data_IF_432417857692
#
_entry.id   IF_432417857692
#
_cell.length_a   1.000
_cell.length_b   1.000
_cell.length_c   1.000
_cell.angle_alpha   90.00
_cell.angle_beta   90.00
_cell.angle_gamma   90.00
#
_symmetry.space_group_name_H-M   'P 1'
#
loop_
_entity.id
_entity.type
_entity.pdbx_description
1 polymer ?
#
# COMPACT_ATOMS: atom_id res chain seq x y z
N UNK A 1 18.30 -18.34 -20.82
CA UNK A 1 17.78 -16.66 -21.19
C UNK A 1 17.10 -16.56 -20.17
N UNK A 2 16.99 -15.29 -19.33
CA UNK A 2 16.29 -14.57 -18.56
C UNK A 2 14.81 -13.67 -19.26
N UNK A 3 13.60 -13.86 -18.59
CA UNK A 3 13.07 -13.14 -18.96
C UNK A 3 13.38 -11.54 -18.93
N UNK A 4 13.53 -10.80 -20.21
CA UNK A 4 13.85 -9.31 -19.85
C UNK A 4 12.73 -8.29 -19.30
N UNK A 5 13.51 -7.03 -18.46
CA UNK A 5 12.53 -6.80 -17.37
C UNK A 5 10.93 -6.45 -18.20
N UNK A 6 10.88 -6.09 -19.36
CA UNK A 6 9.21 -5.87 -20.12
C UNK A 6 8.41 -6.63 -20.05
N UNK A 7 9.24 -7.92 -19.89
CA UNK A 7 8.18 -9.50 -20.01
C UNK A 7 7.48 -9.76 -18.46
N UNK A 8 8.17 -9.39 -17.22
CA UNK A 8 8.29 -9.33 -15.93
C UNK A 8 7.25 -8.08 -15.60
N UNK A 9 7.21 -7.29 -15.91
CA UNK A 9 5.84 -6.18 -16.17
C UNK A 9 4.34 -7.00 -16.44
N UNK A 10 4.69 -7.05 -17.64
CA UNK A 10 3.59 -8.01 -18.35
C UNK A 10 2.78 -8.87 -17.77
N UNK A 11 3.73 -10.06 -16.78
CA UNK A 11 3.13 -10.53 -15.49
C UNK A 11 2.79 -10.60 -14.44
N UNK A 12 3.49 -9.21 -14.30
CA UNK A 12 2.76 -8.84 -12.68
C UNK A 12 1.83 -7.70 -12.68
N UNK A 13 1.33 -7.74 -14.45
CA UNK A 13 -0.12 -6.71 -14.30
C UNK A 13 -1.26 -7.77 -14.40
N UNK A 14 -0.97 -9.29 -15.82
CA UNK A 14 -1.38 -10.24 -15.43
C UNK A 14 -2.14 -10.32 -13.62
N UNK A 15 -1.19 -11.09 -13.71
CA UNK A 15 -1.21 -11.33 -12.43
C UNK A 15 -2.51 -10.69 -11.26
N UNK A 16 -1.98 -9.37 -11.25
CA UNK A 16 -2.55 -8.28 -10.43
C UNK A 16 -4.29 -8.23 -10.84
N UNK A 17 -4.14 -8.20 -12.20
CA UNK A 17 -5.47 -8.20 -13.15
C UNK A 17 -6.55 -9.75 -12.23
N UNK A 18 -6.18 -11.05 -12.45
CA UNK A 18 -5.85 -11.90 -11.99
C UNK A 18 -6.20 -12.74 -10.65
N UNK A 19 -5.61 -11.94 -10.08
CA UNK A 19 -5.83 -11.58 -8.13
C UNK A 19 -6.12 -10.66 -7.92
N UNK A 20 -6.54 -9.59 -8.73
CA UNK A 20 -6.75 -8.44 -8.47
C UNK A 20 -8.83 -7.84 -7.62
N UNK A 21 -8.82 -8.70 -6.92
CA UNK A 21 -10.29 -8.07 -5.97
C UNK A 21 -9.94 -6.96 -5.77
N UNK A 22 -11.54 -6.38 -5.49
CA UNK A 22 -11.75 -5.01 -5.35
C UNK A 22 -11.91 -4.77 -3.87
N UNK A 23 -10.07 -5.30 -3.21
CA UNK A 23 -10.35 -4.83 -1.72
C UNK A 23 -8.91 -5.79 -0.91
N UNK A 24 -8.82 -7.10 -1.26
CA UNK A 24 -7.71 -7.67 -0.93
C UNK A 24 -6.26 -7.30 -1.76
N UNK A 25 -5.93 -6.45 -2.47
CA UNK A 25 -4.81 -5.71 -3.08
C UNK A 25 -5.07 -4.35 -2.01
N UNK A 26 -5.76 -3.96 -1.75
CA UNK A 26 -5.66 -2.67 -0.73
C UNK A 26 -5.10 -2.85 0.52
N UNK A 27 -5.43 -3.89 1.18
CA UNK A 27 -5.14 -4.50 2.41
C UNK A 27 -3.36 -5.01 2.54
N UNK A 28 -3.30 -5.63 1.70
CA UNK A 28 -1.75 -6.13 1.53
C UNK A 28 -0.44 -5.00 1.25
N UNK A 29 -1.03 -4.25 0.23
CA UNK A 29 -0.40 -2.83 -0.05
C UNK A 29 -0.45 -2.27 0.94
N UNK A 30 -1.52 -2.02 1.89
CA UNK A 30 -1.19 -1.30 3.37
C UNK A 30 -0.45 -1.98 4.10
N UNK A 31 -0.44 -3.19 4.32
CA UNK A 31 0.71 -3.71 5.21
C UNK A 31 2.22 -3.95 5.07
N UNK A 32 2.24 -3.72 3.49
CA UNK A 32 3.35 -3.87 2.88
C UNK A 32 4.01 -2.14 3.12
N UNK A 33 3.40 -1.52 2.76
CA UNK A 33 3.94 -0.08 2.91
C UNK A 33 4.20 0.55 4.21
N UNK A 34 3.50 -0.21 4.94
CA UNK A 34 3.87 -0.08 6.97
C UNK A 34 5.78 -0.65 6.92
N UNK A 35 5.34 -1.62 6.39
CA UNK A 35 6.83 -2.65 6.27
C UNK A 35 8.10 -1.95 5.66
N UNK A 36 7.79 -1.34 4.52
CA UNK A 36 8.91 -0.52 3.52
C UNK A 36 9.00 0.55 4.26
N UNK A 37 7.72 1.24 5.13
CA UNK A 37 8.17 2.37 5.90
C UNK A 37 9.10 2.27 7.28
N UNK A 38 8.83 1.26 7.45
CA UNK A 38 9.27 0.94 9.12
C UNK A 38 10.67 0.64 8.71
N UNK A 39 11.18 -0.01 7.88
CA UNK A 39 12.52 -0.25 7.47
C UNK A 39 13.26 1.07 6.73
N UNK A 40 12.42 1.66 6.09
CA UNK A 40 13.18 2.79 5.84
C UNK A 40 13.59 3.99 6.88
N UNK A 41 12.54 3.98 7.70
CA UNK A 41 12.92 4.49 9.20
C UNK A 41 13.95 4.11 9.44
N UNK A 42 14.13 2.84 9.97
CA UNK A 42 14.92 1.98 10.60
C UNK A 42 16.42 2.40 9.96
N UNK A 43 16.88 2.34 8.41
CA UNK A 43 17.87 2.78 7.88
C UNK A 43 17.90 4.35 7.91
N UNK A 44 17.02 5.24 8.14
CA UNK A 44 17.23 6.79 8.37
C UNK A 44 18.00 6.96 9.79
N UNK A 45 17.37 6.00 10.68
CA UNK A 45 17.70 6.26 12.43
C UNK A 45 19.24 6.09 12.32
N UNK A 46 19.65 5.14 11.67
CA UNK A 46 21.42 4.57 11.46
C UNK A 46 21.88 5.75 10.95
N UNK A 47 21.60 6.52 10.07
CA UNK A 47 21.91 7.61 9.44
C UNK A 47 21.61 9.13 9.62
N UNK A 48 21.31 9.11 11.14
CA UNK A 48 20.60 10.30 11.36
C UNK A 48 19.58 10.27 12.88
N UNK A 49 20.55 10.13 13.77
CA UNK A 49 20.59 10.06 15.19
C UNK A 49 20.52 11.37 15.91
N UNK A 50 19.81 12.54 15.41
CA UNK A 50 19.42 14.03 15.51
C UNK A 50 17.83 14.42 15.86
N UNK A 51 16.90 13.92 14.76
CA UNK A 51 15.58 14.48 15.43
C UNK A 51 14.19 13.84 15.00
N UNK A 52 13.46 14.39 16.06
CA UNK A 52 12.52 13.60 16.56
C UNK A 52 11.10 13.61 15.83
N UNK A 53 10.52 12.35 16.00
CA UNK A 53 9.48 11.93 15.75
C UNK A 53 8.37 12.89 15.07
N UNK A 54 8.05 12.71 13.95
CA UNK A 54 6.71 13.33 13.59
C UNK A 54 6.04 12.84 11.89
N UNK A 55 5.97 11.66 11.47
CA UNK A 55 6.12 11.36 10.40
C UNK A 55 5.37 9.80 9.82
N UNK A 56 4.11 9.24 11.02
CA UNK A 56 3.58 8.48 11.16
C UNK A 56 2.45 8.82 11.45
N UNK A 57 1.64 10.15 10.75
CA UNK A 57 0.47 10.21 10.72
C UNK A 57 -1.15 9.24 9.90
N UNK A 58 -1.41 7.98 11.08
CA UNK A 58 -2.43 7.26 9.71
C UNK A 58 -3.35 8.85 8.92
N UNK A 59 -2.73 8.61 7.60
CA UNK A 59 -3.79 8.79 6.42
C UNK A 59 -4.89 8.34 6.86
N UNK A 60 -6.01 9.67 7.35
CA UNK A 60 -7.29 8.65 7.63
C UNK A 60 -8.07 9.00 6.10
N UNK A 61 -8.79 7.75 5.95
CA UNK A 61 -9.82 7.36 4.54
C UNK A 61 -8.84 6.19 3.73
N UNK A 62 -8.85 5.14 4.13
CA UNK A 62 -9.00 4.13 3.42
C UNK A 62 -10.14 3.44 3.76
N UNK A 63 -11.05 3.14 4.66
CA UNK A 63 -11.86 2.59 5.64
C UNK A 63 -13.29 3.13 5.00
N UNK A 64 -13.43 1.85 3.67
CA UNK A 64 -15.48 1.83 3.56
C UNK A 64 -15.40 3.25 2.89
N UNK A 65 -15.10 3.15 1.70
CA UNK A 65 -16.16 3.59 0.42
C UNK A 65 -16.73 2.70 0.09
N UNK A 66 -17.54 1.99 1.37
CA UNK A 66 -18.71 0.80 1.51
C UNK A 66 -19.61 1.31 2.39
N UNK A 67 -20.53 2.40 2.30
CA UNK A 67 -21.73 3.14 2.25
C UNK A 67 -22.42 3.44 1.42
N UNK A 68 -23.05 2.44 1.04
CA UNK A 68 -23.71 2.42 -0.67
C UNK A 68 -25.21 1.96 0.91
N UNK A 69 -25.81 3.04 1.44
CA UNK A 69 -27.01 3.35 1.62
C UNK A 69 -27.02 4.00 2.64
N UNK A 70 -27.53 5.63 1.65
CA UNK A 70 -28.53 6.76 2.40
C UNK A 70 -29.19 7.26 1.59
N UNK A 71 -30.49 6.78 0.74
CA UNK A 71 -31.49 6.80 0.44
C UNK A 71 -32.82 6.70 0.77
N UNK A 72 -32.76 6.94 1.74
CA UNK A 72 -34.04 6.80 2.38
C UNK A 72 -34.05 8.53 3.50
N UNK A 73 -34.88 9.95 3.06
CA UNK A 73 -36.24 9.65 3.05
C UNK A 73 -36.83 10.06 4.30
N UNK A 74 -36.90 11.11 5.00
CA UNK A 74 -37.92 12.06 5.56
C UNK A 74 -37.38 13.14 5.68
#
# INVERSE_FOLDING_TARGET
MAPGMWQILLVVLLAVLLFGGRGKIAAVMGDFAKGITSFRKGLKDEEEDGEGDDAAAPAPGLDAAAREDEKTGV
#
